data_IF_910274348403
#
_entry.id   IF_910274348403
#
_cell.length_a   1.000
_cell.length_b   1.000
_cell.length_c   1.000
_cell.angle_alpha   90.00
_cell.angle_beta   90.00
_cell.angle_gamma   90.00
#
_symmetry.space_group_name_H-M   'P 1'
#
loop_
_entity.id
_entity.type
_entity.pdbx_description
1 polymer ?
#
# COMPACT_ATOMS: atom_id res chain seq x y z
N UNK A 1 -15.83 -13.62 -15.49
CA UNK A 1 -15.22 -12.61 -14.77
C UNK A 1 -14.65 -11.94 -16.45
N UNK A 2 -14.99 -10.41 -16.11
CA UNK A 2 -14.58 -9.94 -17.25
C UNK A 2 -12.72 -9.38 -17.19
N UNK A 3 -11.96 -10.05 -18.31
CA UNK A 3 -11.16 -9.61 -18.01
C UNK A 3 -10.68 -8.11 -18.05
N UNK A 4 -10.33 -7.66 -16.44
CA UNK A 4 -9.72 -6.60 -17.17
C UNK A 4 -8.46 -6.48 -17.59
N UNK A 5 -7.64 -5.57 -18.65
CA UNK A 5 -6.73 -5.49 -19.75
C UNK A 5 -6.31 -4.49 -18.70
N UNK A 6 -4.59 -4.60 -18.38
CA UNK A 6 -3.66 -3.77 -18.47
C UNK A 6 -4.14 -2.41 -18.53
N UNK A 7 -4.29 -2.04 -19.49
CA UNK A 7 -4.91 -0.49 -20.59
C UNK A 7 -6.24 -0.32 -19.51
N UNK A 8 -6.59 -1.24 -19.11
CA UNK A 8 -8.12 -0.37 -18.87
C UNK A 8 -7.80 -0.36 -16.85
N UNK A 9 -7.05 -1.25 -16.26
CA UNK A 9 -6.60 -0.95 -14.76
C UNK A 9 -5.57 0.41 -15.12
N UNK A 10 -4.83 0.74 -16.10
CA UNK A 10 -4.01 1.61 -15.73
C UNK A 10 -4.51 3.11 -15.98
N UNK A 11 -5.57 3.29 -16.98
CA UNK A 11 -6.58 4.30 -17.32
C UNK A 11 -7.60 4.49 -15.80
N UNK A 12 -8.16 3.72 -15.33
CA UNK A 12 -9.03 3.77 -13.85
C UNK A 12 -7.87 4.16 -13.00
N UNK A 13 -7.00 3.57 -12.95
CA UNK A 13 -5.53 4.53 -11.45
C UNK A 13 -5.54 5.49 -12.29
N UNK A 14 -5.49 6.02 -13.29
CA UNK A 14 -5.16 7.98 -13.72
C UNK A 14 -6.06 8.60 -14.16
N UNK A 15 -7.91 7.96 -13.88
CA UNK A 15 -8.90 8.50 -13.79
C UNK A 15 -8.69 10.31 -13.03
N UNK A 16 -9.17 11.01 -13.88
CA UNK A 16 -9.69 12.25 -14.22
C UNK A 16 -9.79 12.68 -12.26
N UNK A 17 -8.98 13.54 -11.56
CA UNK A 17 -9.69 14.17 -10.06
C UNK A 17 -9.37 13.09 -9.14
N UNK A 18 -8.75 11.53 -9.58
CA UNK A 18 -8.13 11.01 -8.92
C UNK A 18 -6.78 11.00 -8.63
N UNK A 19 -6.14 10.19 -7.47
CA UNK A 19 -4.56 9.72 -7.59
C UNK A 19 -4.35 8.46 -7.01
N UNK A 20 -3.50 8.13 -6.74
CA UNK A 20 -2.72 7.24 -5.67
C UNK A 20 -2.49 7.43 -4.19
N UNK A 21 -2.79 6.55 -3.18
CA UNK A 21 -2.71 6.98 -2.19
C UNK A 21 -1.39 5.91 -1.76
N UNK A 22 0.03 6.06 -1.37
CA UNK A 22 1.08 5.65 -1.62
C UNK A 22 1.06 5.30 0.22
N UNK A 23 0.67 3.82 0.78
CA UNK A 23 0.34 3.23 2.14
C UNK A 23 1.37 2.00 2.42
N UNK A 24 2.40 1.62 1.40
CA UNK A 24 3.20 0.62 1.09
C UNK A 24 4.18 0.63 2.01
N UNK A 25 4.28 1.09 3.13
CA UNK A 25 5.83 1.72 4.00
C UNK A 25 5.77 0.45 4.57
N UNK A 26 7.10 -0.06 4.44
CA UNK A 26 7.79 -1.20 5.40
C UNK A 26 7.58 -1.30 6.35
N UNK A 27 8.05 -2.28 7.74
CA UNK A 27 7.66 -2.17 8.83
C UNK A 27 8.66 -1.11 9.94
N UNK A 28 9.90 -0.64 8.87
CA UNK A 28 10.88 -0.05 9.58
C UNK A 28 10.58 1.49 8.88
N UNK A 29 10.09 1.52 7.76
CA UNK A 29 9.55 2.92 7.51
C UNK A 29 8.19 3.77 8.54
N UNK A 30 7.41 2.80 8.26
CA UNK A 30 6.18 3.19 9.01
C UNK A 30 6.45 3.27 10.24
N UNK A 31 7.51 2.42 11.02
CA UNK A 31 7.54 2.47 12.55
C UNK A 31 7.94 3.76 13.23
N UNK A 32 9.39 4.98 12.34
CA UNK A 32 9.55 6.26 12.15
C UNK A 32 8.43 7.12 12.28
N UNK A 33 7.47 6.75 11.16
CA UNK A 33 6.22 7.63 11.01
C UNK A 33 5.52 7.67 12.22
N UNK A 34 5.34 6.50 13.34
CA UNK A 34 4.51 6.37 14.23
C UNK A 34 5.40 6.99 15.19
N UNK A 35 6.71 6.89 15.48
CA UNK A 35 7.82 7.06 16.57
C UNK A 35 7.35 8.72 16.72
N UNK A 36 7.26 9.39 15.62
CA UNK A 36 7.54 10.51 15.58
C UNK A 36 6.42 11.52 16.06
N UNK A 37 5.34 10.66 16.22
CA UNK A 37 3.56 11.13 16.83
C UNK A 37 3.58 10.48 18.77
N UNK A 38 4.35 9.66 18.91
CA UNK A 38 4.38 8.58 19.94
C UNK A 38 3.83 7.87 19.88
N UNK A 39 3.42 7.19 18.89
CA UNK A 39 2.72 5.88 18.75
C UNK A 39 3.57 4.62 18.87
N UNK A 40 3.18 3.68 19.50
CA UNK A 40 4.45 2.32 19.58
C UNK A 40 4.09 1.49 18.17
N UNK A 41 5.23 1.10 16.94
CA UNK A 41 5.26 0.28 16.22
C UNK A 41 4.69 -1.09 16.12
N UNK A 42 3.63 -1.25 16.99
CA UNK A 42 3.31 -2.93 17.10
C UNK A 42 2.34 -3.22 15.77
N UNK A 43 1.86 -4.48 15.58
CA UNK A 43 0.85 -4.55 14.61
C UNK A 43 -0.18 -4.19 14.67
N UNK A 44 -1.10 -3.86 15.79
CA UNK A 44 -2.17 -3.51 15.89
C UNK A 44 -2.28 -2.10 15.30
N UNK A 45 -1.33 -1.13 15.96
CA UNK A 45 -1.50 0.03 15.36
C UNK A 45 -1.00 0.49 14.24
N UNK A 46 -0.31 -0.51 13.99
CA UNK A 46 -0.33 -0.23 12.03
C UNK A 46 -1.30 -0.50 11.32
N UNK A 47 -2.22 -1.86 11.89
CA UNK A 47 -3.08 -2.32 10.78
C UNK A 47 -4.47 -1.13 11.28
N UNK A 48 -4.35 -0.58 12.72
CA UNK A 48 -5.39 0.79 12.96
C UNK A 48 -5.15 1.86 12.20
N UNK A 49 -3.99 2.34 12.14
CA UNK A 49 -3.62 3.33 11.37
C UNK A 49 -4.24 3.03 9.83
N UNK A 50 -4.08 2.06 9.37
CA UNK A 50 -3.99 1.66 7.69
C UNK A 50 -5.43 1.39 7.59
N UNK A 51 -6.38 0.69 8.75
CA UNK A 51 -8.03 1.11 8.87
C UNK A 51 -8.31 2.67 8.81
N UNK A 52 -7.90 3.10 9.30
CA UNK A 52 -8.43 4.65 9.44
C UNK A 52 -8.17 5.65 8.13
N UNK A 53 -7.44 5.10 7.23
CA UNK A 53 -6.90 5.99 6.14
C UNK A 53 -7.72 4.97 5.41
N UNK A 54 -8.21 3.80 5.35
CA UNK A 54 -9.14 3.50 4.19
C UNK A 54 -10.37 3.25 4.13
N UNK A 55 -11.02 3.91 5.58
CA UNK A 55 -12.52 3.81 6.15
C UNK A 55 -12.69 5.27 5.90
N UNK A 56 -11.65 6.29 5.89
CA UNK A 56 -12.03 7.49 5.39
C UNK A 56 -12.75 7.87 4.50
N UNK A 57 -14.31 9.23 4.66
CA UNK A 57 -15.27 9.19 4.56
C UNK A 57 -15.10 9.58 3.08
N UNK A 58 -15.65 9.54 2.06
CA UNK A 58 -15.44 9.93 0.58
C UNK A 58 -14.43 9.16 0.19
N UNK A 59 -13.27 8.83 0.65
CA UNK A 59 -12.21 8.46 0.05
C UNK A 59 -12.30 8.23 -1.40
N UNK A 60 -13.10 7.25 -1.77
CA UNK A 60 -13.19 6.73 -3.23
C UNK A 60 -13.28 7.67 -3.93
N UNK A 61 -14.14 8.93 -3.74
CA UNK A 61 -13.94 9.89 -4.77
C UNK A 61 -12.96 10.69 -5.15
N UNK A 62 -11.73 10.55 -4.84
CA UNK A 62 -10.67 11.30 -5.07
C UNK A 62 -9.00 10.53 -5.17
N UNK A 63 -9.66 9.18 -4.32
CA UNK A 63 -8.25 8.10 -3.97
C UNK A 63 -8.83 6.85 -5.56
N UNK A 64 -8.07 6.56 -6.87
CA UNK A 64 -8.18 5.37 -7.51
C UNK A 64 -7.85 4.07 -7.34
N UNK A 65 -6.62 4.23 -6.31
CA UNK A 65 -5.71 3.08 -5.67
C UNK A 65 -4.77 3.43 -4.66
N UNK A 66 -4.68 2.80 -3.91
CA UNK A 66 -3.63 2.08 -2.93
C UNK A 66 -2.81 1.28 -2.79
N UNK A 67 -1.46 1.70 -2.99
CA UNK A 67 -0.26 0.49 -2.95
C UNK A 67 -0.51 0.19 -1.33
N UNK A 68 -0.61 -0.68 -1.20
CA UNK A 68 0.30 -2.32 0.25
C UNK A 68 1.24 -2.58 0.44
N UNK A 69 1.53 -2.62 1.52
CA UNK A 69 2.41 -3.70 1.59
C UNK A 69 2.12 -4.99 2.14
N UNK A 70 2.85 -5.97 1.90
CA UNK A 70 3.20 -7.96 2.14
C UNK A 70 2.17 -7.73 3.72
N UNK A 71 2.49 -6.89 4.91
CA UNK A 71 1.90 -7.35 6.38
C UNK A 71 0.32 -7.16 6.20
N UNK A 72 0.33 -5.88 4.85
CA UNK A 72 -1.26 -4.92 5.21
C UNK A 72 -1.68 -5.81 4.05
N UNK A 73 -1.64 -6.35 3.05
CA UNK A 73 -2.75 -7.48 2.23
C UNK A 73 -3.00 -8.46 3.05
N UNK A 74 -2.33 -8.99 4.06
CA UNK A 74 -3.12 -10.39 4.78
C UNK A 74 -3.50 -9.54 5.80
N UNK A 75 -3.68 -8.07 6.34
CA UNK A 75 -4.57 -8.03 7.35
C UNK A 75 -6.19 -7.59 6.98
N UNK A 76 -6.70 -7.67 8.09
CA UNK A 76 -8.17 -7.02 8.46
C UNK A 76 -8.50 -5.63 9.31
N UNK A 77 -9.52 -5.06 8.56
CA UNK A 77 -10.27 -4.62 9.51
C UNK A 77 -10.89 -4.96 10.67
N UNK A 78 -11.16 -4.18 11.43
CA UNK A 78 -12.08 -4.11 13.06
C UNK A 78 -13.25 -5.10 12.84
N UNK A 79 -14.04 -4.96 11.55
CA UNK A 79 -14.94 -5.62 10.85
C UNK A 79 -14.95 -6.48 10.46
N UNK A 80 -13.64 -7.18 10.51
CA UNK A 80 -13.02 -8.55 10.10
C UNK A 80 -12.59 -8.59 8.26
N UNK A 81 -13.07 -7.67 7.70
CA UNK A 81 -13.07 -7.40 5.86
C UNK A 81 -11.51 -7.47 5.81
N UNK A 82 -10.81 -7.97 4.50
CA UNK A 82 -9.50 -7.91 4.45
C UNK A 82 -9.51 -6.93 4.02
N UNK A 83 -8.39 -5.85 4.21
CA UNK A 83 -8.38 -4.42 3.30
C UNK A 83 -8.38 -4.40 1.94
N UNK A 84 -8.15 -5.18 1.11
CA UNK A 84 -8.05 -5.58 -0.67
C UNK A 84 -10.25 -5.30 -0.96
N UNK A 85 -11.05 -6.01 0.56
CA UNK A 85 -12.04 -5.93 -0.23
C UNK A 85 -12.75 -4.43 0.33
N UNK A 86 -12.06 -3.82 1.77
CA UNK A 86 -12.58 -2.61 2.61
C UNK A 86 -12.38 -1.47 1.46
N UNK A 87 -11.36 -2.07 0.55
CA UNK A 87 -10.52 -0.74 -0.70
C UNK A 87 -11.66 -0.89 -2.04
N UNK A 88 -12.01 -2.12 -2.75
CA UNK A 88 -12.87 -2.44 -3.41
C UNK A 88 -14.28 -1.98 -3.36
N UNK A 89 -14.88 -2.15 -2.24
CA UNK A 89 -16.11 -1.94 -2.10
C UNK A 89 -16.08 0.07 -1.39
N UNK A 90 -15.25 0.44 -1.43
CA UNK A 90 -14.82 2.39 -1.85
C UNK A 90 -14.45 2.71 -3.16
N UNK A 91 -14.55 1.65 -3.78
CA UNK A 91 -14.13 1.81 -5.92
C UNK A 91 -12.43 2.08 -5.80
N UNK A 92 -11.73 1.29 -4.64
CA UNK A 92 -10.26 1.94 -4.75
C UNK A 92 -9.75 0.73 -4.97
N UNK A 93 -8.72 0.51 -6.61
CA UNK A 93 -7.88 -0.17 -6.49
C UNK A 93 -6.93 -1.07 -5.31
N UNK A 94 -6.67 -1.90 -5.04
CA UNK A 94 -5.98 -2.75 -4.01
C UNK A 94 -4.31 -2.87 -5.12
N UNK A 95 -3.06 -2.47 -4.94
CA UNK A 95 -2.06 -2.37 -5.40
C UNK A 95 -1.21 -3.53 -4.35
N UNK A 96 0.12 -3.46 -4.73
CA UNK A 96 1.02 -4.33 -3.93
C UNK A 96 2.18 -4.10 -4.14
N UNK A 97 3.19 -3.53 -3.56
CA UNK A 97 4.47 -3.38 -3.17
C UNK A 97 4.84 -4.70 -3.36
N UNK A 98 6.25 -4.93 -4.73
CA UNK A 98 6.64 -5.99 -4.59
C UNK A 98 8.19 -6.53 -4.78
N UNK A 99 8.85 -5.10 -4.37
CA UNK A 99 10.21 -5.35 -3.76
C UNK A 99 10.87 -5.40 -2.67
N UNK A 100 11.81 -6.18 -2.60
CA UNK A 100 12.78 -6.15 -1.15
C UNK A 100 13.61 -5.35 -0.59
N UNK A 101 13.69 -4.17 -1.06
CA UNK A 101 14.04 -3.46 -0.81
C UNK A 101 15.10 -2.59 -1.91
N UNK A 102 15.59 -1.19 -1.50
CA UNK A 102 17.23 -0.81 -2.14
C UNK A 102 18.68 -1.37 -1.25
N UNK A 103 19.61 -2.19 -2.09
CA UNK A 103 20.65 -2.63 -1.26
C UNK A 103 21.82 -1.71 -1.84
N UNK A 104 22.89 -1.58 -1.39
CA UNK A 104 24.16 -1.26 -1.96
C UNK A 104 24.73 -1.73 -2.93
N UNK A 105 25.24 -1.31 -4.70
CA UNK A 105 25.20 -1.60 -5.56
C UNK A 105 27.02 -2.01 -5.53
N UNK A 106 27.29 -3.16 -5.92
CA UNK A 106 28.26 -3.71 -6.03
C UNK A 106 29.56 -3.07 -6.52
N UNK A 107 30.71 -1.99 -5.63
CA UNK A 107 31.68 -1.01 -6.87
C UNK A 107 31.47 0.37 -6.97
N UNK A 108 30.45 0.83 -6.63
CA UNK A 108 29.55 1.48 -6.74
C UNK A 108 29.12 2.05 -5.60
N UNK A 109 30.08 3.51 -5.13
CA UNK A 109 29.74 3.85 -3.48
C UNK A 109 28.44 5.08 -3.30
N UNK A 110 27.51 4.42 -2.78
CA UNK A 110 26.70 5.81 -2.87
C UNK A 110 25.21 4.80 -3.77
N UNK A 111 25.48 4.47 -4.72
CA UNK A 111 24.49 4.01 -5.63
C UNK A 111 23.60 2.71 -5.10
N UNK A 112 22.92 2.49 -4.98
CA UNK A 112 21.50 1.48 -4.99
C UNK A 112 21.32 0.65 -5.66
N UNK A 113 20.96 -0.91 -6.00
CA UNK A 113 19.91 -1.58 -6.31
C UNK A 113 18.98 -1.88 -6.35
N UNK A 114 17.76 -2.41 -6.79
CA UNK A 114 16.55 -2.87 -5.76
C UNK A 114 16.86 -4.27 -6.19
N UNK A 115 16.02 -5.05 -5.21
CA UNK A 115 15.98 -6.44 -4.95
C UNK A 115 14.72 -7.24 -5.50
N UNK A 116 14.01 -8.05 -5.03
CA UNK A 116 12.66 -8.77 -5.35
C UNK A 116 12.21 -9.65 -6.07
N UNK A 117 13.62 -10.06 -7.57
CA UNK A 117 12.99 -10.70 -8.56
C UNK A 117 13.00 -12.42 -8.30
N UNK A 118 13.19 -12.44 -7.24
CA UNK A 118 13.61 -14.27 -6.83
C UNK A 118 12.34 -14.74 -6.17
N UNK A 119 11.57 -14.96 -6.74
CA UNK A 119 10.30 -16.03 -6.59
C UNK A 119 9.42 -14.52 -6.41
N UNK A 120 9.40 -13.81 -7.76
CA UNK A 120 8.23 -12.85 -8.18
C UNK A 120 7.35 -13.37 -9.30
#
# INVERSE_FOLDING_TARGET
>A
MAHETLESTALALVAPGKGILAADESTSTIGKRLASIGVANDEEARRSYRELLFTANSIGEYISGVILYDETIGQRGADGRPFPEILNAAGILPGIKVDTGAKPLALHDGELVTEGLDGL
#
